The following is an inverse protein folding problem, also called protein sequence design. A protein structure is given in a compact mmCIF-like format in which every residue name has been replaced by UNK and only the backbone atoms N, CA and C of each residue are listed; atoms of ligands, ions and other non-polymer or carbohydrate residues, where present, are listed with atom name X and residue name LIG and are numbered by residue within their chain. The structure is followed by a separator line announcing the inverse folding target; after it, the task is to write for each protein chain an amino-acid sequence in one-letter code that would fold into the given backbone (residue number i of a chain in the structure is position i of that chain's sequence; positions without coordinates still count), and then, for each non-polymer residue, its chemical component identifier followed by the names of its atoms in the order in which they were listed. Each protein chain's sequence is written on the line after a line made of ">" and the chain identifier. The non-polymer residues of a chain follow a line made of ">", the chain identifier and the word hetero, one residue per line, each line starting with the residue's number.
data_IF_831234657113
#
_entry.id   IF_831234657113
#
_cell.length_a   1.000
_cell.length_b   1.000
_cell.length_c   1.000
_cell.angle_alpha   90.00
_cell.angle_beta   90.00
_cell.angle_gamma   90.00
#
_symmetry.space_group_name_H-M   'P 1'
#
loop_
_entity.id
_entity.type
_entity.pdbx_description
1 polymer ?
#
# COMPACT_ATOMS: atom_id res chain seq x y z
N UNK A 1 -0.90 20.26 6.85
CA UNK A 1 -0.50 21.51 6.91
C UNK A 1 -0.03 22.78 5.74
N UNK A 2 -0.56 24.05 5.83
CA UNK A 2 -0.35 24.61 4.92
C UNK A 2 1.09 25.56 5.18
N UNK A 3 1.95 25.29 4.26
CA UNK A 3 3.42 26.24 4.35
C UNK A 3 2.77 27.07 3.63
N UNK A 4 3.30 28.63 4.31
CA UNK A 4 3.65 29.79 3.71
C UNK A 4 4.37 29.86 2.71
N UNK A 5 5.13 30.87 1.93
CA UNK A 5 5.98 31.03 1.16
C UNK A 5 7.35 31.75 2.13
N UNK A 6 7.29 32.16 3.20
CA UNK A 6 7.97 32.58 4.01
C UNK A 6 8.67 31.58 5.34
N UNK A 7 7.74 30.42 5.33
CA UNK A 7 7.91 29.18 5.90
C UNK A 7 8.83 28.33 5.38
N UNK A 8 8.58 28.44 4.21
CA UNK A 8 9.52 27.46 2.83
C UNK A 8 11.02 28.60 2.81
N UNK A 9 10.46 29.54 2.45
CA UNK A 9 11.99 30.40 2.74
C UNK A 9 12.81 30.12 3.66
N UNK A 10 12.31 30.83 4.86
CA UNK A 10 13.06 30.34 6.26
C UNK A 10 13.76 29.19 6.57
N UNK A 11 12.83 28.00 6.22
CA UNK A 11 13.36 27.02 6.41
C UNK A 11 14.98 26.40 5.03
N UNK A 12 14.51 26.97 3.83
CA UNK A 12 15.47 26.77 3.12
C UNK A 12 16.55 27.44 3.73
N UNK A 13 16.78 28.85 3.81
CA UNK A 13 17.91 29.67 4.39
C UNK A 13 18.21 28.45 5.73
N UNK A 14 17.98 27.95 6.28
CA UNK A 14 18.32 27.20 7.51
C UNK A 14 18.84 26.03 7.17
N UNK A 15 18.71 25.90 6.25
CA UNK A 15 19.23 24.24 6.14
C UNK A 15 18.27 23.10 6.53
N UNK A 16 16.42 23.51 6.53
CA UNK A 16 15.22 22.47 6.97
C UNK A 16 15.93 22.01 8.02
N UNK A 17 16.42 22.68 9.19
CA UNK A 17 16.65 22.44 11.02
C UNK A 17 15.74 22.40 11.44
N UNK A 18 14.89 23.23 11.32
CA UNK A 18 13.47 23.58 12.36
C UNK A 18 12.39 22.95 11.89
N UNK A 19 12.40 21.82 10.51
CA UNK A 19 11.25 21.55 9.68
C UNK A 19 10.92 20.41 11.13
N UNK A 20 9.58 20.16 11.46
CA UNK A 20 9.01 19.70 11.84
C UNK A 20 9.27 17.95 11.11
N UNK A 21 9.33 16.90 12.16
CA UNK A 21 9.24 15.31 11.22
C UNK A 21 7.73 15.31 11.14
N UNK A 22 7.88 14.60 9.92
CA UNK A 22 6.39 13.89 9.16
C UNK A 22 5.86 13.28 10.54
N UNK A 23 6.53 12.43 11.14
CA UNK A 23 5.47 11.55 12.22
C UNK A 23 6.60 12.15 13.42
N UNK A 24 6.06 11.69 14.62
CA UNK A 24 6.93 11.12 16.03
C UNK A 24 7.97 10.61 15.86
N UNK A 25 8.94 10.46 16.56
CA UNK A 25 9.59 9.79 16.83
C UNK A 25 9.43 8.85 18.14
N UNK A 26 8.83 8.21 18.62
CA UNK A 26 8.61 8.06 20.19
C UNK A 26 9.28 6.90 20.99
N UNK A 27 9.78 7.09 21.92
CA UNK A 27 9.82 5.95 22.84
C UNK A 27 9.09 5.03 23.33
N UNK A 28 8.99 3.53 22.94
CA UNK A 28 8.34 2.54 23.87
C UNK A 28 7.64 2.97 24.66
N UNK A 29 5.83 2.90 25.05
CA UNK A 29 5.46 2.87 26.37
C UNK A 29 5.85 1.37 27.02
N UNK A 30 5.64 1.33 28.27
CA UNK A 30 5.23 -0.42 29.16
C UNK A 30 4.36 -0.97 28.41
N UNK A 31 3.32 -0.50 28.25
CA UNK A 31 1.79 -1.20 27.52
C UNK A 31 1.43 -0.59 26.63
N UNK A 32 0.91 -1.14 25.78
CA UNK A 32 -0.24 -1.05 24.23
C UNK A 32 -1.26 -1.67 24.41
N UNK A 33 -2.60 -1.74 23.94
CA UNK A 33 -3.60 -2.05 23.67
C UNK A 33 -3.80 -3.01 22.53
N UNK A 34 -2.89 -2.39 22.02
CA UNK A 34 -2.40 -3.27 20.11
C UNK A 34 -1.05 -3.20 19.70
N UNK A 35 -0.40 -4.27 19.77
CA UNK A 35 1.05 -3.92 19.11
C UNK A 35 1.27 -4.60 17.79
N UNK A 36 1.42 -3.72 16.35
CA UNK A 36 1.14 -4.42 15.25
C UNK A 36 2.44 -4.19 14.88
N UNK A 37 3.14 -5.51 14.10
CA UNK A 37 4.17 -6.06 13.89
C UNK A 37 4.29 -5.97 12.59
N UNK A 38 5.10 -4.68 11.82
CA UNK A 38 5.68 -4.69 10.67
C UNK A 38 4.89 -2.91 10.51
N UNK A 39 5.68 -1.99 9.38
CA UNK A 39 5.37 -0.71 9.23
C UNK A 39 4.41 -0.52 8.08
N UNK A 40 3.81 -2.17 6.90
CA UNK A 40 3.45 -2.04 6.12
C UNK A 40 2.04 -2.01 5.86
N UNK A 41 1.19 -3.02 6.09
CA UNK A 41 -0.04 -3.21 6.06
C UNK A 41 -0.05 -2.67 7.59
N UNK A 42 0.76 -2.79 8.22
CA UNK A 42 0.22 -2.40 9.86
C UNK A 42 0.14 -0.84 10.11
N UNK A 43 0.69 -0.01 9.44
CA UNK A 43 -0.18 1.34 9.41
C UNK A 43 -1.09 1.58 8.83
N UNK A 44 -1.76 0.89 7.62
CA UNK A 44 -3.11 1.16 7.51
C UNK A 44 -3.84 0.68 8.56
N UNK A 45 -3.48 -0.56 9.23
CA UNK A 45 -4.38 -1.63 9.92
C UNK A 45 -4.08 -0.40 11.29
N UNK A 46 -3.42 0.14 12.09
CA UNK A 46 -3.53 1.41 13.08
C UNK A 46 -4.08 2.22 12.81
N UNK A 47 -4.24 3.03 11.44
CA UNK A 47 -4.71 4.14 11.23
C UNK A 47 -6.44 3.62 11.11
N UNK A 48 -6.84 3.03 10.40
CA UNK A 48 -7.99 2.56 10.90
C UNK A 48 -8.60 1.87 11.90
N UNK A 49 -8.19 1.18 12.66
CA UNK A 49 -8.46 1.20 14.28
C UNK A 49 -8.65 2.31 14.73
N UNK A 50 -7.97 3.60 14.78
CA UNK A 50 -7.94 4.37 15.66
C UNK A 50 -8.73 5.05 14.99
N UNK A 51 -9.16 5.29 13.67
CA UNK A 51 -9.96 6.22 13.04
C UNK A 51 -11.65 5.44 13.24
N UNK A 52 -11.75 4.72 13.06
CA UNK A 52 -12.90 3.71 12.93
C UNK A 52 -13.40 3.52 14.45
N UNK A 53 -12.94 2.75 14.93
CA UNK A 53 -12.85 2.45 16.38
C UNK A 53 -12.23 2.61 17.81
N UNK A 54 -11.66 4.22 17.75
CA UNK A 54 -11.14 4.90 18.28
C UNK A 54 -9.99 4.44 19.36
N UNK A 55 -9.68 3.21 18.76
CA UNK A 55 -8.27 2.57 19.43
C UNK A 55 -7.35 3.54 19.47
N UNK A 56 -6.64 4.29 20.54
CA UNK A 56 -5.67 4.69 19.89
C UNK A 56 -3.98 4.26 20.77
N UNK A 57 -4.22 3.45 21.68
CA UNK A 57 -2.92 3.03 22.56
C UNK A 57 -2.59 2.19 21.80
N UNK A 58 -1.93 2.36 20.44
CA UNK A 58 -1.61 1.14 19.29
C UNK A 58 0.13 1.62 19.44
N UNK A 59 1.00 0.60 19.30
CA UNK A 59 2.22 0.35 18.69
C UNK A 59 2.20 0.22 17.45
N UNK A 60 2.98 1.08 16.46
CA UNK A 60 3.31 -0.25 14.99
C UNK A 60 4.78 -0.62 15.20
N UNK A 61 5.43 -1.56 15.43
CA UNK A 61 6.93 -2.26 15.42
C UNK A 61 7.11 -2.00 13.64
N UNK A 62 8.48 -1.71 13.40
CA UNK A 62 9.03 -1.91 12.00
C UNK A 62 10.46 -1.83 12.80
N UNK A 63 11.11 -3.45 12.06
CA UNK A 63 12.34 -3.62 12.04
C UNK A 63 13.26 -2.37 11.37
N UNK A 64 13.05 -1.89 10.21
CA UNK A 64 13.78 -1.16 9.78
C UNK A 64 13.17 0.28 9.49
N UNK A 65 13.80 0.87 8.64
CA UNK A 65 12.44 2.38 8.65
C UNK A 65 11.53 1.76 7.89
N UNK A 66 10.35 2.97 7.60
CA UNK A 66 9.16 2.79 6.95
C UNK A 66 9.25 2.60 5.59
N UNK A 67 8.83 1.34 4.80
CA UNK A 67 9.04 1.51 3.30
C UNK A 67 10.36 0.43 3.11
N UNK A 68 11.10 -0.12 3.86
CA UNK A 68 12.45 -1.24 3.60
C UNK A 68 11.83 -2.41 3.57
N UNK A 69 10.99 -2.74 3.50
CA UNK A 69 9.99 -4.25 3.51
C UNK A 69 9.03 -4.34 1.94
N UNK A 70 8.80 -5.39 1.74
CA UNK A 70 7.96 -5.36 0.68
C UNK A 70 7.23 -4.55 0.07
N UNK A 71 7.13 -3.64 0.43
CA UNK A 71 6.08 -2.38 0.20
C UNK A 71 7.08 -1.35 -0.60
N UNK A 72 8.10 -1.25 -0.37
CA UNK A 72 9.28 -0.33 -1.16
C UNK A 72 9.67 -1.42 -2.28
N UNK A 73 9.82 -2.57 -2.23
CA UNK A 73 9.56 -3.91 -3.36
C UNK A 73 8.45 -4.01 -4.36
N UNK A 74 7.58 -3.65 -4.14
CA UNK A 74 6.68 -4.26 -5.33
C UNK A 74 6.34 -3.37 -6.38
N UNK A 75 5.50 -4.19 -7.21
CA UNK A 75 5.28 -3.22 -8.52
C UNK A 75 4.43 -1.67 -8.47
N UNK A 76 3.83 -1.62 -7.26
CA UNK A 76 3.19 -0.72 -7.55
C UNK A 76 1.87 -0.57 -7.94
N UNK A 77 1.71 -2.17 -8.78
CA UNK A 77 0.17 -1.66 -9.23
C UNK A 77 -1.17 -2.40 -8.33
N UNK A 78 -1.65 -1.57 -8.79
CA UNK A 78 -3.20 -1.60 -7.65
C UNK A 78 -3.85 -1.75 -8.69
N UNK A 79 -4.61 -3.36 -8.58
CA UNK A 79 -5.83 -3.60 -9.64
C UNK A 79 -6.95 -4.87 -8.82
N UNK A 80 -8.05 -5.29 -9.33
CA UNK A 80 -8.82 -6.03 -9.02
C UNK A 80 -9.27 -6.84 -10.00
N UNK A 81 -8.71 -7.41 -11.44
CA UNK A 81 -8.71 -7.93 -12.07
C UNK A 81 -8.01 -9.87 -12.39
N UNK A 82 -8.80 -10.07 -11.30
CA UNK A 82 -8.21 -11.98 -10.38
C UNK A 82 -9.11 -12.73 -10.76
N UNK A 83 -9.24 -13.79 -10.65
CA UNK A 83 -9.81 -15.05 -11.15
C UNK A 83 -11.22 -15.46 -10.25
N UNK A 84 -10.75 -15.78 -8.90
CA UNK A 84 -11.31 -16.47 -8.26
C UNK A 84 -12.40 -14.59 -7.34
N UNK A 85 -13.36 -15.31 -7.52
CA UNK A 85 -14.71 -14.01 -7.13
C UNK A 85 -14.26 -13.50 -5.81
N UNK A 86 -14.07 -14.18 -4.46
CA UNK A 86 -13.49 -13.97 -3.38
C UNK A 86 -12.68 -12.68 -3.49
N UNK A 87 -11.27 -13.14 -4.02
CA UNK A 87 -10.05 -12.19 -4.33
C UNK A 87 -10.99 -10.95 -5.23
N UNK A 88 -11.98 -10.84 -6.22
CA UNK A 88 -12.10 -9.53 -6.74
C UNK A 88 -13.04 -8.39 -5.81
N UNK A 89 -14.23 -9.55 -5.10
CA UNK A 89 -14.81 -8.64 -4.22
C UNK A 89 -13.37 -7.51 -3.15
N UNK A 90 -12.77 -8.43 -2.53
CA UNK A 90 -11.64 -8.35 -1.81
C UNK A 90 -11.01 -6.94 -2.03
N UNK A 91 -10.12 -7.20 -3.20
CA UNK A 91 -9.70 -6.04 -4.26
C UNK A 91 -10.45 -4.72 -4.93
N UNK A 92 -11.50 -5.25 -4.78
CA UNK A 92 -12.80 -4.15 -5.55
C UNK A 92 -12.66 -3.04 -4.41
N UNK A 93 -12.90 -3.78 -3.30
CA UNK A 93 -13.29 -2.92 -2.35
C UNK A 93 -12.02 -2.36 -2.17
N UNK A 94 -11.39 -2.70 -2.04
CA UNK A 94 -9.44 -1.82 -1.53
C UNK A 94 -9.52 -0.62 -2.70
N UNK A 95 -10.23 -1.30 -4.21
CA UNK A 95 -9.70 -0.09 -5.28
C UNK A 95 -10.69 1.46 -5.07
N UNK A 96 -11.46 1.08 -4.18
CA UNK A 96 -12.84 2.32 -3.69
C UNK A 96 -11.65 2.60 -2.69
N UNK A 97 -10.65 2.19 -1.84
CA UNK A 97 -10.28 3.15 -0.63
C UNK A 97 -9.15 3.63 -1.51
N UNK A 98 -8.56 2.79 -2.40
CA UNK A 98 -7.17 3.74 -3.01
C UNK A 98 -7.76 4.99 -4.09
N UNK A 99 -9.04 5.37 -4.42
CA UNK A 99 -9.38 6.36 -5.28
C UNK A 99 -9.80 7.56 -4.43
N UNK A 100 -10.04 7.02 -2.91
CA UNK A 100 -10.47 8.71 -2.01
C UNK A 100 -9.21 8.59 -1.21
N UNK A 101 -7.81 8.14 -0.95
CA UNK A 101 -7.44 7.86 -0.07
C UNK A 101 -6.46 8.86 0.00
N UNK A 102 -5.88 9.51 -1.20
CA UNK A 102 -4.95 11.02 -0.99
C UNK A 102 -5.83 11.95 -0.36
N UNK A 103 -7.33 12.04 -0.66
CA UNK A 103 -8.33 13.08 0.09
C UNK A 103 -8.37 12.59 1.84
N UNK A 104 -7.91 11.68 2.07
CA UNK A 104 -8.68 10.88 3.45
C UNK A 104 -7.55 11.00 4.19
N UNK A 105 -6.09 10.69 3.82
CA UNK A 105 -4.92 10.80 4.03
C UNK A 105 -4.48 12.48 4.39
N UNK A 106 -5.14 13.39 3.62
CA UNK A 106 -4.51 14.35 3.32
C UNK A 106 -3.19 14.82 2.66
N UNK A 107 -2.94 13.35 1.69
CA UNK A 107 -1.31 13.35 1.18
C UNK A 107 -1.49 12.55 -0.19
N UNK A 108 -0.46 13.50 -0.73
CA UNK A 108 -0.86 12.69 -2.74
C UNK A 108 -0.02 11.70 -2.24
N UNK A 109 -0.66 10.20 -2.51
CA UNK A 109 -0.45 9.17 -3.21
C UNK A 109 0.29 8.62 -4.03
N UNK A 110 0.01 9.51 -5.05
CA UNK A 110 0.14 9.21 -6.39
C UNK A 110 -0.45 8.39 -7.26
N UNK A 111 -1.75 8.33 -7.04
CA UNK A 111 -2.58 7.07 -7.08
C UNK A 111 -3.32 7.10 -8.92
N UNK A 112 -2.88 6.45 -9.78
CA UNK A 112 -2.86 7.20 -11.18
C UNK A 112 -3.58 6.01 -11.76
N UNK A 113 -4.83 6.01 -12.31
CA UNK A 113 -5.58 5.18 -12.76
C UNK A 113 -5.48 5.20 -14.01
N UNK A 114 -4.51 4.52 -14.68
CA UNK A 114 -4.33 4.74 -16.15
C UNK A 114 -4.75 3.57 -16.96
N UNK A 115 -5.07 2.14 -16.01
CA UNK A 115 -5.53 1.30 -16.61
C UNK A 115 -4.08 0.35 -16.19
N UNK A 116 -4.40 -1.64 -15.98
CA UNK A 116 -3.42 -2.37 -16.28
C UNK A 116 -3.81 -3.38 -17.54
N UNK A 117 -2.36 -3.45 -18.24
CA UNK A 117 -3.18 -4.51 -19.48
C UNK A 117 -2.25 -5.95 -19.41
N UNK A 118 -2.98 -6.74 -18.91
CA UNK A 118 -2.24 -8.53 -19.03
C UNK A 118 -2.14 -8.61 -20.92
N UNK A 119 -0.92 -8.70 -21.48
CA UNK A 119 -0.45 -9.27 -22.77
C UNK A 119 -0.72 -10.50 -22.95
N UNK A 120 -1.22 -11.12 -23.63
CA UNK A 120 -1.54 -12.71 -24.22
C UNK A 120 -0.43 -12.92 -25.18
N UNK A 121 0.54 -13.76 -24.93
CA UNK A 121 1.81 -14.18 -26.35
C UNK A 121 1.27 -15.81 -26.87
N UNK A 122 0.02 -16.18 -26.26
CA UNK A 122 -0.39 -17.77 -27.28
C UNK A 122 -2.19 -17.92 -26.68
N UNK A 123 -2.32 -18.23 -27.28
CA UNK A 123 -4.27 -18.82 -26.77
C UNK A 123 -4.29 -19.30 -25.66
N UNK A 124 -3.43 -20.20 -25.31
CA UNK A 124 -3.98 -20.25 -23.74
C UNK A 124 -4.04 -19.52 -22.74
N UNK A 125 -3.06 -18.85 -22.60
CA UNK A 125 -3.32 -17.35 -22.05
C UNK A 125 -4.40 -16.30 -22.49
N UNK A 126 -4.68 -16.19 -23.43
CA UNK A 126 -6.22 -15.56 -24.38
C UNK A 126 -7.21 -16.18 -23.12
N UNK A 127 -7.11 -17.48 -24.00
CA UNK A 127 -8.37 -18.27 -23.00
C UNK A 127 -8.59 -18.24 -21.88
N UNK A 128 -7.80 -18.12 -21.01
CA UNK A 128 -7.49 -17.62 -19.53
C UNK A 128 -7.94 -15.96 -19.31
N UNK A 129 -7.91 -15.13 -20.18
CA UNK A 129 -8.03 -13.85 -20.14
C UNK A 129 -9.59 -13.62 -20.21
N UNK A 130 -10.07 -14.73 -21.38
CA UNK A 130 -11.68 -14.26 -21.63
C UNK A 130 -12.10 -15.30 -20.41
N UNK A 131 -11.91 -15.97 -20.34
CA UNK A 131 -12.85 -16.43 -18.48
C UNK A 131 -12.41 -15.57 -17.50
N UNK A 132 -11.04 -14.84 -17.40
CA UNK A 132 -11.20 -14.02 -16.08
C UNK A 132 -12.16 -12.67 -16.48
N UNK A 133 -11.86 -11.98 -18.05
CA UNK A 133 -12.60 -11.06 -17.89
C UNK A 133 -14.04 -11.21 -18.30
N UNK A 134 -14.70 -12.54 -18.21
CA UNK A 134 -16.18 -13.02 -17.93
C UNK A 134 -16.46 -13.01 -16.64
N UNK A 135 -15.53 -13.06 -15.75
CA UNK A 135 -16.13 -13.67 -14.10
C UNK A 135 -16.02 -11.82 -13.92
N UNK A 136 -15.00 -10.73 -14.31
CA UNK A 136 -15.12 -9.45 -13.89
C UNK A 136 -16.22 -8.87 -14.27
N UNK A 137 -16.49 -9.23 -15.03
CA UNK A 137 -18.20 -8.59 -15.62
C UNK A 137 -19.39 -8.98 -14.69
N UNK A 138 -19.53 -10.46 -14.58
CA UNK A 138 -19.90 -10.78 -13.61
C UNK A 138 -20.28 -10.39 -12.37
N UNK A 139 -18.82 -9.88 -11.28
CA UNK A 139 -18.71 -9.29 -10.43
C UNK A 139 -18.88 -7.83 -11.01
N UNK A 140 -19.16 -7.30 -11.88
CA UNK A 140 -19.35 -5.42 -12.02
C UNK A 140 -17.82 -4.93 -11.92
N UNK A 141 -16.81 -5.83 -12.24
CA UNK A 141 -15.42 -4.88 -12.48
C UNK A 141 -14.89 -4.68 -14.23
N UNK A 142 -14.70 -3.45 -14.25
CA UNK A 142 -14.06 -3.15 -15.65
C UNK A 142 -13.36 -3.48 -16.36
N UNK A 143 -13.76 -4.63 -17.57
CA UNK A 143 -12.58 -4.84 -18.08
C UNK A 143 -12.80 -5.15 -20.21
N UNK A 144 -11.92 -5.27 -20.40
CA UNK A 144 -11.94 -5.24 -22.15
C UNK A 144 -11.01 -5.92 -22.32
N UNK A 145 -11.50 -7.04 -23.66
CA UNK A 145 -10.77 -7.96 -24.08
C UNK A 145 -10.39 -6.96 -25.41
N UNK A 146 -8.92 -7.04 -25.79
CA UNK A 146 -8.20 -6.16 -26.45
C UNK A 146 -7.54 -7.08 -27.37
N UNK A 147 -7.32 -6.84 -29.16
CA UNK A 147 -6.96 -7.12 -30.23
C UNK A 147 -5.68 -6.54 -30.44
N UNK A 148 -4.44 -6.54 -31.32
CA UNK A 148 -3.30 -6.24 -31.12
C UNK A 148 -3.34 -5.16 -31.56
N UNK A 149 -4.47 -4.83 -32.89
CA UNK A 149 -4.53 -3.10 -33.53
C UNK A 149 -4.77 -2.21 -32.25
N UNK A 150 -5.54 -3.00 -31.27
CA UNK A 150 -6.12 -2.17 -30.28
C UNK A 150 -5.12 -1.47 -29.24
N UNK A 151 -4.47 -2.68 -29.11
CA UNK A 151 -3.08 -2.72 -27.99
C UNK A 151 -2.00 -1.17 -28.55
N UNK A 152 -1.99 -1.71 -30.15
CA UNK A 152 -1.07 -0.64 -30.31
C UNK A 152 -1.64 1.03 -30.35
N UNK A 153 -3.10 0.79 -30.68
CA UNK A 153 -3.21 2.66 -30.05
C UNK A 153 -3.28 2.98 -29.06
N UNK A 154 -3.72 1.69 -28.21
CA UNK A 154 -3.43 2.06 -26.57
C UNK A 154 -1.97 2.38 -26.13
N UNK A 155 -1.69 1.63 -26.45
CA UNK A 155 0.06 1.50 -26.00
C UNK A 155 1.39 1.84 -27.45
N UNK A 156 1.10 3.26 -27.33
CA UNK A 156 2.33 3.63 -28.41
C UNK A 156 3.97 2.78 -28.44
N UNK A 157 4.06 2.49 -29.56
CA UNK A 157 5.54 1.86 -29.46
C UNK A 157 5.39 0.07 -29.43
N UNK A 158 4.13 -0.12 -28.58
CA UNK A 158 4.25 -1.59 -28.52
C UNK A 158 4.55 -2.51 -29.81
N UNK A 159 5.20 -3.35 -30.34
CA UNK A 159 5.64 -4.27 -31.56
C UNK A 159 4.23 -5.13 -30.99
N UNK A 160 3.80 -5.67 -31.90
CA UNK A 160 2.73 -6.35 -31.88
C UNK A 160 2.74 -7.28 -33.28
N UNK A 161 3.97 -7.34 -34.06
CA UNK A 161 3.98 -7.92 -35.19
C UNK A 161 4.55 -9.50 -34.95
N UNK A 162 3.32 -10.20 -35.54
CA UNK A 162 4.20 -11.24 -35.96
C UNK A 162 5.56 -11.82 -36.47
N UNK A 163 6.35 -11.21 -36.50
CA UNK A 163 7.94 -11.39 -36.21
C UNK A 163 8.61 -11.26 -35.09
N UNK A 164 7.69 -10.44 -33.95
CA UNK A 164 8.52 -10.02 -32.61
C UNK A 164 8.90 -11.79 -32.08
N UNK A 165 9.99 -11.09 -31.29
CA UNK A 165 10.12 -12.41 -30.87
C UNK A 165 9.55 -13.18 -29.48
N UNK A 166 8.05 -12.45 -28.85
CA UNK A 166 7.43 -13.07 -28.11
C UNK A 166 5.95 -12.36 -28.94
N UNK A 167 5.49 -12.62 -29.92
CA UNK A 167 4.18 -12.14 -30.48
C UNK A 167 3.17 -11.82 -29.24
N UNK A 168 2.32 -10.78 -29.70
CA UNK A 168 1.15 -10.36 -28.94
C UNK A 168 0.34 -10.86 -29.70
N UNK A 169 -0.71 -11.51 -29.28
CA UNK A 169 -2.07 -11.49 -29.65
C UNK A 169 -3.65 -11.29 -28.81
N UNK A 170 -3.52 -10.57 -27.61
CA UNK A 170 -4.35 -9.89 -27.44
C UNK A 170 -4.09 -9.48 -26.15
N UNK A 171 -5.15 -9.17 -25.41
CA UNK A 171 -4.97 -8.81 -24.07
C UNK A 171 -6.20 -8.34 -23.28
N UNK A 172 -5.73 -8.50 -21.73
CA UNK A 172 -7.23 -8.07 -20.72
C UNK A 172 -6.93 -6.71 -20.63
N UNK A 173 -7.62 -5.57 -20.52
CA UNK A 173 -7.08 -4.54 -19.88
C UNK A 173 -8.49 -4.19 -18.92
N UNK A 174 -7.66 -3.39 -17.74
CA UNK A 174 -8.49 -3.36 -16.64
C UNK A 174 -8.86 -1.73 -16.55
N UNK A 175 -9.44 -0.70 -16.62
CA UNK A 175 -9.11 0.68 -16.72
C UNK A 175 -9.03 1.73 -15.64
N UNK A 176 -9.98 1.21 -14.52
CA UNK A 176 -10.55 1.86 -13.53
C UNK A 176 -8.75 1.34 -12.53
N UNK A 177 -7.77 0.18 -12.57
CA UNK A 177 -6.87 -0.16 -12.33
C UNK A 177 -5.54 0.92 -12.69
N UNK A 178 -4.64 0.72 -11.58
CA UNK A 178 -3.40 2.05 -11.84
C UNK A 178 -2.08 1.68 -10.80
N UNK A 179 -1.63 2.88 -10.78
CA UNK A 179 -0.39 2.51 -10.38
C UNK A 179 -0.18 3.49 -8.90
N UNK A 180 0.30 3.43 -8.03
CA UNK A 180 0.64 4.48 -7.09
C UNK A 180 2.17 4.32 -6.40
N UNK A 181 2.16 5.52 -5.84
CA UNK A 181 4.08 5.73 -5.39
C UNK A 181 3.64 5.06 -3.69
N UNK A 182 4.33 3.49 -3.43
CA UNK A 182 4.55 2.66 -2.06
C UNK A 182 4.94 3.55 -1.41
N UNK A 183 6.13 4.04 -1.31
CA UNK A 183 6.96 4.92 -0.15
C UNK A 183 5.69 6.10 -0.01
N UNK A 184 5.06 7.11 -0.93
CA UNK A 184 4.48 7.98 -0.32
C UNK A 184 3.02 6.82 0.30
N UNK A 185 2.68 6.08 0.14
CA UNK A 185 1.35 5.45 0.44
C UNK A 185 1.79 5.31 2.27
N UNK A 186 3.12 4.74 2.20
CA UNK A 186 3.59 4.35 3.26
C UNK A 186 3.67 5.94 4.34
N UNK A 187 4.23 7.04 3.65
CA UNK A 187 4.14 8.19 4.49
C UNK A 187 2.72 8.68 5.01
N UNK A 188 1.96 8.34 3.94
CA UNK A 188 0.61 9.10 4.12
C UNK A 188 0.01 8.29 5.16
N UNK A 189 -0.08 7.48 6.06
CA UNK A 189 -0.86 6.21 6.40
C UNK A 189 0.31 6.55 8.04
N UNK A 190 1.55 6.75 7.97
CA UNK A 190 2.18 7.16 8.72
C UNK A 190 1.85 8.11 9.86
N UNK A 191 1.89 9.45 8.80
CA UNK A 191 1.88 10.56 9.17
C UNK A 191 0.30 10.66 9.65
N UNK A 192 -0.68 10.41 8.90
CA UNK A 192 -2.31 10.18 9.56
C UNK A 192 -2.36 9.55 10.92
N UNK A 193 -1.78 8.44 11.11
CA UNK A 193 -1.76 7.43 11.82
C UNK A 193 -1.13 8.19 13.40
N UNK A 194 -0.01 8.41 13.19
CA UNK A 194 0.53 9.55 14.00
C UNK A 194 -0.41 10.91 14.82
N UNK A 195 -0.80 11.34 13.42
CA UNK A 195 -1.82 12.30 14.66
C UNK A 195 -3.19 11.56 15.34
N UNK A 196 -3.07 11.12 15.17
CA UNK A 196 -4.48 9.94 15.61
C UNK A 196 -3.57 9.28 17.13
N UNK A 197 -2.45 9.37 17.47
CA UNK A 197 -1.77 9.06 18.57
C UNK A 197 -1.45 7.75 18.55
N UNK A 198 -1.48 6.91 17.72
CA UNK A 198 -0.31 5.81 17.68
C UNK A 198 1.22 5.57 17.23
N UNK A 199 2.10 5.29 18.18
CA UNK A 199 3.16 5.06 18.31
C UNK A 199 3.85 4.33 17.24
N UNK A 200 5.09 5.07 16.05
CA UNK A 200 5.06 4.80 15.43
C UNK A 200 6.81 3.96 15.53
N UNK A 201 7.42 3.07 15.85
CA UNK A 201 8.41 2.75 16.22
C UNK A 201 9.35 1.82 15.45
N UNK A 202 10.28 2.80 14.66
CA UNK A 202 11.28 2.21 13.43
C UNK A 202 12.80 1.72 13.96
N UNK A 203 13.29 1.18 13.38
CA UNK A 203 14.59 0.27 13.94
C UNK A 203 14.43 -0.37 15.14
N UNK A 204 13.35 -1.40 15.27
CA UNK A 204 12.92 -1.80 16.33
C UNK A 204 12.26 -3.37 15.72
N UNK A 205 13.11 -4.50 16.01
CA UNK A 205 12.79 -5.52 15.71
C UNK A 205 12.37 -6.53 16.53
N UNK A 206 11.12 -7.10 16.46
CA UNK A 206 10.40 -8.35 17.35
C UNK A 206 11.36 -9.56 16.89
N UNK A 207 12.00 -10.00 17.94
CA UNK A 207 12.64 -11.16 18.57
C UNK A 207 11.60 -12.03 18.77
N UNK A 208 10.75 -12.05 19.52
CA UNK A 208 10.14 -12.93 20.44
C UNK A 208 8.88 -12.93 20.44
N UNK A 209 7.92 -13.79 21.66
CA UNK A 209 6.61 -13.43 21.93
C UNK A 209 6.96 -13.56 23.39
N UNK A 210 6.25 -13.09 24.25
CA UNK A 210 6.40 -13.34 25.99
C UNK A 210 4.60 -14.17 25.65
N UNK A 211 4.19 -14.97 26.33
CA UNK A 211 3.34 -16.12 26.58
C UNK A 211 3.40 -15.99 27.85
N UNK A 212 1.85 -16.45 28.15
CA UNK A 212 1.25 -16.81 29.74
C UNK A 212 0.37 -17.64 28.83
N UNK A 213 0.50 -19.33 29.65
CA UNK A 213 0.18 -20.46 28.60
C UNK A 213 0.38 -20.41 27.20
N UNK A 214 -0.87 -20.50 26.80
CA UNK A 214 -1.57 -20.20 25.18
C UNK A 214 -1.56 -19.08 24.55
N UNK A 215 -1.84 -17.76 25.61
CA UNK A 215 -1.96 -16.28 25.45
C UNK A 215 -0.92 -15.67 25.02
N UNK A 216 -1.05 -15.32 23.80
CA UNK A 216 0.24 -14.20 23.93
C UNK A 216 0.05 -12.92 24.56
N UNK A 217 1.02 -12.62 25.38
CA UNK A 217 0.85 -11.36 26.49
C UNK A 217 1.83 -10.22 26.28
N UNK A 218 2.25 -10.47 25.17
CA UNK A 218 3.57 -9.24 24.92
C UNK A 218 4.69 -9.38 23.70
N UNK A 219 5.42 -8.90 23.45
CA UNK A 219 6.57 -8.81 22.53
C UNK A 219 8.00 -8.18 22.99
N UNK A 220 8.70 -9.52 22.56
CA UNK A 220 10.41 -8.84 22.84
C UNK A 220 11.23 -8.75 21.71
N UNK A 221 11.40 -6.96 21.88
CA UNK A 221 12.34 -6.19 20.78
C UNK A 221 14.08 -5.68 20.98
N UNK A 222 14.25 -5.14 19.77
CA UNK A 222 16.15 -4.82 20.09
C UNK A 222 16.36 -3.62 20.53
N UNK A 223 14.79 -2.71 21.12
CA UNK A 223 15.10 -1.14 21.42
C UNK A 223 14.91 -1.36 22.85
N UNK A 224 14.08 -2.58 23.22
CA UNK A 224 14.00 -2.61 24.59
C UNK A 224 14.70 -3.64 25.19
N UNK A 225 15.69 -3.28 25.60
CA UNK A 225 16.53 -4.94 26.36
C UNK A 225 15.93 -4.66 28.25
N UNK A 226 14.92 -4.05 28.03
CA UNK A 226 14.20 -3.78 29.50
C UNK A 226 12.71 -4.42 29.16
N UNK A 227 12.36 -5.53 29.70
CA UNK A 227 11.43 -5.88 29.78
C UNK A 227 9.90 -5.69 29.43
N UNK A 228 9.47 -6.50 28.62
CA UNK A 228 8.09 -7.21 28.12
C UNK A 228 7.46 -6.14 27.73
N UNK A 229 6.97 -5.20 26.86
CA UNK A 229 5.42 -5.00 26.30
C UNK A 229 4.49 -5.58 26.79
N UNK A 230 3.75 -5.48 27.61
CA UNK A 230 2.72 -6.24 27.93
C UNK A 230 1.25 -5.75 27.02
N UNK A 231 0.87 -6.57 26.24
CA UNK A 231 -0.16 -6.52 25.81
C UNK A 231 -1.61 -6.30 26.63
#
# INVERSE_FOLDING_TARGET
>A
MRYSAFSLLKNALNGNKDWKPAWRKPDPKPAYDVVIIGGGHGLATAYYLAKEHGIRNIAVVEKGWLGSGNIGRNTTAVRSNYLLTENQHFYEASMKLWETMSHDLNYNVMFSQRGVVNLAHNLPQLDVYVRRGNQMRLNGIDCELLNPKQLEKLIPGLDTSASARFPIIGGLMQRSAGTARHDAVVWAYARAADQLGVDIIENCEVTGFIKDGDKVTGVMTTRLDRKSTRL
#
